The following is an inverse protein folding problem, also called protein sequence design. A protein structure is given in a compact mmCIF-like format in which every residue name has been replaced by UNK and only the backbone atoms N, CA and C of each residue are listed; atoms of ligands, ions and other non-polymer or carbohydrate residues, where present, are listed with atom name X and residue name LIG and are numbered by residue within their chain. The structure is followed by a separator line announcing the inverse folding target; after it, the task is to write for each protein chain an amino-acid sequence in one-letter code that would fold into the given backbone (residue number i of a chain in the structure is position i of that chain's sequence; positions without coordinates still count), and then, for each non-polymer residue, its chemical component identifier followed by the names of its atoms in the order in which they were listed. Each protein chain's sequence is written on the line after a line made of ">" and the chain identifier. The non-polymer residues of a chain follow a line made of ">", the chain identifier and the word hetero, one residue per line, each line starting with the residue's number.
data_IF_327887221817
#
_entry.id   IF_327887221817
#
_cell.length_a   1.000
_cell.length_b   1.000
_cell.length_c   1.000
_cell.angle_alpha   90.00
_cell.angle_beta   90.00
_cell.angle_gamma   90.00
#
_symmetry.space_group_name_H-M   'P 1'
#
loop_
_entity.id
_entity.type
_entity.pdbx_description
1 polymer ?
#
# COMPACT_ATOMS: atom_id res chain seq x y z
N UNK A 1 7.39 -21.70 -8.73
CA UNK A 1 6.05 -22.02 -9.34
C UNK A 1 6.16 -20.59 -9.87
N UNK A 2 5.79 -20.69 -11.60
CA UNK A 2 5.98 -19.36 -12.44
C UNK A 2 4.80 -18.62 -12.45
N UNK A 3 4.44 -17.39 -11.93
CA UNK A 3 3.04 -16.63 -11.85
C UNK A 3 3.33 -15.97 -13.50
N UNK A 4 1.94 -16.53 -14.21
CA UNK A 4 1.76 -15.66 -15.32
C UNK A 4 0.28 -14.56 -15.50
N UNK A 5 0.37 -13.80 -16.02
CA UNK A 5 -0.70 -12.56 -15.82
C UNK A 5 -0.79 -12.70 -17.73
N UNK A 6 -1.94 -12.34 -18.02
CA UNK A 6 -2.69 -11.95 -19.26
C UNK A 6 -2.65 -10.62 -18.72
N UNK A 7 -1.96 -9.73 -20.48
CA UNK A 7 -2.06 -8.78 -20.33
C UNK A 7 -2.68 -7.81 -21.82
N UNK A 8 -4.41 -7.33 -21.11
CA UNK A 8 -5.06 -6.86 -22.35
C UNK A 8 -5.02 -5.19 -23.00
N UNK A 9 -4.65 -5.07 -24.14
CA UNK A 9 -4.41 -3.72 -24.25
C UNK A 9 -5.19 -3.29 -26.11
N UNK A 10 -5.42 -2.34 -26.11
CA UNK A 10 -5.45 -1.93 -27.54
C UNK A 10 -4.48 -1.66 -28.50
N UNK A 11 -3.66 -0.99 -27.78
CA UNK A 11 -1.98 -0.94 -28.42
C UNK A 11 -1.06 -2.07 -28.13
N UNK A 12 -0.71 -2.42 -28.66
CA UNK A 12 0.42 -3.72 -29.17
C UNK A 12 1.93 -3.25 -28.36
N UNK A 13 2.48 -1.80 -28.75
CA UNK A 13 3.89 -1.38 -28.39
C UNK A 13 3.52 -1.29 -26.69
N UNK A 14 2.32 -0.94 -26.15
CA UNK A 14 2.20 -0.63 -24.67
C UNK A 14 2.65 -1.88 -24.06
N UNK A 15 2.60 -3.53 -24.25
CA UNK A 15 3.74 -4.32 -24.27
C UNK A 15 4.86 -3.95 -23.34
N UNK A 16 5.57 -3.01 -24.36
CA UNK A 16 7.16 -2.63 -24.11
C UNK A 16 7.09 -2.10 -22.69
N UNK A 17 6.29 -2.01 -22.37
CA UNK A 17 6.15 -1.08 -20.83
C UNK A 17 5.67 -1.65 -19.38
N UNK A 18 5.33 -2.85 -20.09
CA UNK A 18 4.84 -3.90 -18.95
C UNK A 18 6.12 -5.03 -18.78
N UNK A 19 6.72 -5.23 -20.38
CA UNK A 19 8.38 -6.37 -19.93
C UNK A 19 8.64 -6.08 -18.62
N UNK A 20 9.65 -4.68 -18.33
CA UNK A 20 10.34 -4.44 -17.18
C UNK A 20 9.21 -5.04 -15.53
N UNK A 21 8.26 -5.86 -15.76
CA UNK A 21 7.50 -6.66 -14.46
C UNK A 21 8.11 -7.65 -14.83
N UNK A 22 8.70 -8.72 -15.47
CA UNK A 22 9.01 -9.64 -16.03
C UNK A 22 10.18 -10.05 -15.54
N UNK A 23 10.48 -11.44 -14.97
CA UNK A 23 11.19 -11.96 -14.47
C UNK A 23 11.60 -13.44 -14.07
N UNK A 24 12.09 -14.30 -13.62
CA UNK A 24 12.15 -15.85 -13.64
C UNK A 24 11.07 -16.37 -12.83
N UNK A 25 10.28 -15.67 -12.32
CA UNK A 25 8.74 -15.88 -11.20
C UNK A 25 7.65 -15.30 -12.13
N UNK A 26 7.64 -14.05 -12.76
CA UNK A 26 6.85 -13.91 -13.32
C UNK A 26 6.83 -13.55 -14.97
N UNK A 27 5.73 -13.97 -15.79
CA UNK A 27 5.90 -13.73 -16.97
C UNK A 27 4.28 -13.22 -17.40
N UNK A 28 4.36 -12.68 -18.75
CA UNK A 28 2.70 -11.53 -18.85
C UNK A 28 2.91 -11.93 -20.69
N UNK A 29 1.99 -12.61 -20.81
CA UNK A 29 1.05 -12.99 -22.06
C UNK A 29 0.46 -11.59 -22.36
N UNK A 30 1.18 -10.90 -23.00
CA UNK A 30 0.49 -10.15 -24.04
C UNK A 30 -0.71 -10.12 -24.89
N UNK A 31 -1.47 -9.79 -25.35
CA UNK A 31 -2.58 -9.62 -26.38
C UNK A 31 -3.95 -8.74 -26.51
N UNK A 32 -3.91 -8.95 -27.57
CA UNK A 32 -4.79 -7.50 -27.84
C UNK A 32 -6.48 -7.94 -27.71
N UNK A 33 -7.55 -7.19 -27.54
CA UNK A 33 -8.69 -7.23 -27.27
C UNK A 33 -9.18 -7.96 -28.44
N UNK A 34 -10.52 -8.87 -27.81
CA UNK A 34 -11.20 -9.31 -28.77
C UNK A 34 -12.51 -8.33 -29.17
N UNK A 35 -13.29 -8.97 -30.04
CA UNK A 35 -14.14 -8.37 -30.80
C UNK A 35 -15.59 -7.26 -29.81
N UNK A 36 -15.80 -8.56 -29.04
CA UNK A 36 -17.10 -8.65 -28.03
C UNK A 36 -16.29 -9.22 -26.51
N UNK A 37 -17.62 -8.38 -25.94
CA UNK A 37 -17.00 -9.15 -24.16
C UNK A 37 -16.80 -10.53 -24.22
N UNK A 38 -18.54 -10.83 -25.05
CA UNK A 38 -18.07 -12.54 -24.71
C UNK A 38 -17.74 -13.63 -25.08
N UNK A 39 -16.95 -13.04 -26.63
CA UNK A 39 -14.83 -13.46 -27.20
C UNK A 39 -14.22 -13.56 -26.33
N UNK A 40 -13.67 -11.97 -25.74
CA UNK A 40 -12.87 -11.60 -24.63
C UNK A 40 -13.21 -12.84 -23.28
N UNK A 41 -14.12 -12.88 -22.81
CA UNK A 41 -14.24 -13.65 -21.83
C UNK A 41 -14.03 -15.08 -21.64
N UNK A 42 -14.90 -15.65 -23.20
CA UNK A 42 -14.15 -17.12 -23.13
C UNK A 42 -12.83 -17.62 -23.32
N UNK A 43 -12.09 -16.45 -24.14
CA UNK A 43 -10.78 -16.53 -24.36
C UNK A 43 -10.03 -16.20 -23.03
N UNK A 44 -10.51 -15.37 -22.21
CA UNK A 44 -9.80 -15.86 -20.75
C UNK A 44 -10.47 -17.00 -19.90
N UNK A 45 -11.78 -17.52 -20.54
CA UNK A 45 -11.78 -18.59 -19.69
C UNK A 45 -11.41 -19.94 -20.09
N UNK A 46 -11.21 -19.77 -21.47
CA UNK A 46 -10.47 -21.27 -21.66
C UNK A 46 -8.80 -21.25 -21.25
N UNK A 47 -8.14 -20.18 -20.56
CA UNK A 47 -6.62 -19.87 -20.15
C UNK A 47 -6.94 -20.18 -18.39
N UNK A 48 -8.08 -20.29 -18.38
CA UNK A 48 -8.28 -19.68 -16.56
C UNK A 48 -7.29 -20.58 -15.92
N UNK A 49 -7.25 -21.73 -15.85
CA UNK A 49 -6.25 -22.98 -15.63
C UNK A 49 -4.55 -22.29 -15.28
N UNK A 50 -4.36 -21.83 -16.41
CA UNK A 50 -2.77 -21.37 -17.19
C UNK A 50 -2.86 -19.89 -16.62
N UNK A 51 -3.74 -19.13 -15.75
CA UNK A 51 -3.32 -17.72 -15.31
C UNK A 51 -3.45 -17.58 -13.91
N UNK A 52 -2.60 -16.57 -13.26
CA UNK A 52 -2.91 -16.44 -12.43
C UNK A 52 -3.75 -14.75 -11.75
N UNK A 53 -3.62 -14.44 -12.70
CA UNK A 53 -4.06 -12.55 -12.80
C UNK A 53 -4.54 -11.95 -14.37
N UNK A 54 -5.28 -11.11 -14.81
CA UNK A 54 -4.80 -9.98 -15.37
C UNK A 54 -4.79 -8.17 -15.33
N UNK A 55 -3.99 -7.99 -16.30
CA UNK A 55 -3.55 -6.92 -16.04
C UNK A 55 -4.66 -6.03 -17.37
N UNK A 56 -5.30 -4.96 -17.19
CA UNK A 56 -6.21 -4.49 -18.30
C UNK A 56 -5.75 -3.09 -18.26
N UNK A 57 -5.61 -2.42 -19.69
CA UNK A 57 -5.62 -0.59 -20.56
C UNK A 57 -7.40 -0.46 -19.81
N UNK A 58 -7.35 0.71 -19.34
CA UNK A 58 -8.71 1.08 -19.54
C UNK A 58 -9.54 1.28 -20.65
N UNK A 59 -8.89 1.73 -22.04
CA UNK A 59 -9.12 2.51 -22.99
C UNK A 59 -8.73 0.94 -24.01
N UNK A 60 -9.84 0.15 -23.77
CA UNK A 60 -9.69 -0.99 -25.24
C UNK A 60 -9.96 -0.73 -26.29
N UNK A 61 -10.87 0.69 -26.50
CA UNK A 61 -11.63 0.83 -27.91
C UNK A 61 -11.41 2.21 -28.77
N UNK A 62 -9.60 2.43 -27.97
CA UNK A 62 -8.83 3.42 -28.77
C UNK A 62 -8.36 3.33 -30.09
N UNK A 63 -7.79 1.79 -30.43
CA UNK A 63 -7.09 1.32 -31.71
C UNK A 63 -7.73 -0.10 -31.68
N UNK A 64 -7.29 -0.20 -33.44
CA UNK A 64 -8.22 -1.58 -34.30
C UNK A 64 -7.15 -2.86 -33.41
N UNK A 65 -7.79 -3.80 -33.05
CA UNK A 65 -7.19 -4.91 -33.01
C UNK A 65 -6.29 -5.80 -34.96
N UNK A 66 -5.83 -6.69 -34.61
CA UNK A 66 -5.03 -7.25 -35.57
C UNK A 66 -6.22 -7.25 -37.19
N UNK A 67 -7.45 -7.61 -36.60
CA UNK A 67 -8.13 -7.88 -37.63
C UNK A 67 -9.31 -6.96 -37.98
N UNK A 68 -9.06 -5.47 -37.60
CA UNK A 68 -9.09 -4.16 -37.76
C UNK A 68 -10.54 -3.76 -36.64
N UNK A 69 -10.90 -4.30 -35.93
CA UNK A 69 -12.22 -4.34 -34.99
C UNK A 69 -11.58 -3.43 -33.64
N UNK A 70 -12.53 -2.31 -33.86
CA UNK A 70 -12.25 -1.69 -31.58
C UNK A 70 -12.98 -2.45 -31.31
N UNK A 71 -12.76 -2.75 -29.98
CA UNK A 71 -13.42 -3.25 -29.12
C UNK A 71 -14.93 -2.47 -28.52
N UNK A 72 -16.22 -3.12 -28.80
CA UNK A 72 -17.12 -2.53 -28.12
C UNK A 72 -17.68 -2.52 -26.37
N UNK A 73 -16.26 -2.35 -25.61
CA UNK A 73 -16.43 -2.35 -24.22
C UNK A 73 -14.84 -1.65 -23.85
N UNK A 74 -15.07 -1.30 -22.79
CA UNK A 74 -13.74 -0.60 -21.83
C UNK A 74 -13.37 -1.49 -20.78
N UNK A 75 -12.01 -1.17 -20.63
CA UNK A 75 -11.73 -1.99 -19.07
C UNK A 75 -12.51 -2.21 -18.08
N UNK A 76 -13.33 -0.96 -17.64
CA UNK A 76 -14.32 -1.14 -16.45
C UNK A 76 -15.11 -2.13 -16.70
N UNK A 77 -15.80 -2.37 -17.67
CA UNK A 77 -17.26 -2.81 -18.77
C UNK A 77 -16.63 -4.34 -17.88
N UNK A 78 -15.80 -4.73 -18.68
CA UNK A 78 -15.01 -6.19 -18.79
C UNK A 78 -14.45 -6.69 -17.50
N UNK A 79 -14.12 -5.52 -16.59
CA UNK A 79 -13.55 -5.95 -15.15
C UNK A 79 -14.82 -6.58 -14.40
N UNK A 80 -15.36 -5.09 -14.56
CA UNK A 80 -17.02 -5.67 -13.73
C UNK A 80 -17.60 -7.21 -14.31
N UNK A 81 -17.69 -7.36 -15.49
CA UNK A 81 -18.06 -8.53 -15.85
C UNK A 81 -17.56 -9.96 -15.28
N UNK A 82 -16.28 -9.70 -15.01
CA UNK A 82 -14.87 -10.24 -14.92
C UNK A 82 -15.91 -11.28 -13.37
N UNK A 83 -15.75 -9.94 -12.97
CA UNK A 83 -16.09 -9.97 -11.32
C UNK A 83 -17.45 -10.56 -10.98
N UNK A 84 -18.18 -10.18 -12.19
CA UNK A 84 -19.21 -10.93 -12.19
C UNK A 84 -19.31 -12.62 -12.10
N UNK A 85 -18.68 -12.73 -13.26
CA UNK A 85 -18.45 -14.50 -13.49
C UNK A 85 -17.27 -15.40 -12.65
N UNK A 86 -16.82 -14.60 -11.33
CA UNK A 86 -15.93 -14.89 -10.71
C UNK A 86 -17.01 -15.01 -9.07
N UNK A 87 -17.70 -14.13 -8.86
CA UNK A 87 -19.16 -14.57 -8.28
C UNK A 87 -20.01 -15.57 -8.06
N UNK A 88 -20.09 -15.67 -9.27
CA UNK A 88 -20.94 -16.87 -9.77
C UNK A 88 -20.66 -18.15 -10.17
N UNK A 89 -18.88 -18.13 -9.87
CA UNK A 89 -17.75 -19.72 -9.68
C UNK A 89 -18.32 -20.16 -11.21
N UNK A 90 -18.16 -19.22 -12.30
CA UNK A 90 -18.18 -19.46 -13.89
C UNK A 90 -16.92 -18.94 -14.63
N UNK A 91 -16.15 -18.37 -13.53
CA UNK A 91 -14.68 -18.07 -13.43
C UNK A 91 -14.23 -18.07 -12.50
N UNK A 92 -12.75 -18.49 -12.52
CA UNK A 92 -12.01 -18.68 -11.27
C UNK A 92 -11.88 -17.76 -10.82
N UNK A 93 -11.61 -17.55 -9.73
CA UNK A 93 -11.32 -15.86 -8.98
C UNK A 93 -9.44 -15.77 -9.03
N UNK A 94 -9.19 -14.58 -9.53
CA UNK A 94 -7.52 -13.71 -9.60
C UNK A 94 -8.05 -12.43 -9.55
N UNK A 95 -6.65 -11.81 -9.13
CA UNK A 95 -6.78 -10.79 -9.10
C UNK A 95 -6.84 -10.07 -10.54
N UNK A 96 -7.14 -8.59 -10.86
CA UNK A 96 -7.24 -8.11 -11.60
C UNK A 96 -6.66 -6.15 -11.55
N UNK A 97 -5.72 -6.02 -12.36
CA UNK A 97 -4.93 -5.12 -12.13
C UNK A 97 -5.18 -3.98 -13.41
N UNK A 98 -5.34 -2.88 -12.75
CA UNK A 98 -5.61 -1.57 -14.10
C UNK A 98 -4.23 -0.92 -14.40
N UNK A 99 -3.75 -1.39 -15.88
CA UNK A 99 -2.46 -0.30 -16.30
C UNK A 99 -3.40 0.83 -17.76
N UNK A 100 -3.30 1.92 -16.87
CA UNK A 100 -3.82 3.10 -18.02
C UNK A 100 -2.78 4.43 -17.61
N UNK A 101 -2.81 4.86 -18.40
CA UNK A 101 -2.15 6.18 -18.76
C UNK A 101 -3.45 7.46 -18.22
N UNK A 102 -3.04 7.66 -17.08
CA UNK A 102 -3.18 9.03 -16.53
C UNK A 102 -3.26 9.28 -14.92
N UNK A 103 -2.26 9.93 -14.49
CA UNK A 103 -3.08 10.92 -13.16
C UNK A 103 -4.40 10.61 -12.59
N UNK A 104 -5.06 10.97 -13.41
CA UNK A 104 -6.43 11.34 -13.23
C UNK A 104 -7.41 9.87 -13.14
N UNK A 105 -6.62 8.58 -13.59
CA UNK A 105 -7.66 7.06 -13.20
C UNK A 105 -8.37 7.37 -12.44
N UNK A 106 -7.74 7.60 -10.94
CA UNK A 106 -8.31 8.32 -9.93
C UNK A 106 -9.78 8.70 -10.01
N UNK A 107 -9.85 10.09 -10.42
CA UNK A 107 -10.63 10.79 -10.99
C UNK A 107 -12.02 10.40 -11.73
N UNK A 108 -11.30 9.73 -12.69
CA UNK A 108 -11.95 8.99 -13.85
C UNK A 108 -12.88 8.35 -13.42
N UNK A 109 -12.36 7.43 -12.97
CA UNK A 109 -13.19 5.88 -12.27
C UNK A 109 -13.44 6.52 -11.27
N UNK A 110 -15.87 6.31 -10.77
CA UNK A 110 -16.31 6.82 -10.01
C UNK A 110 -16.17 5.68 -9.22
N UNK A 111 -16.39 6.48 -7.81
CA UNK A 111 -16.15 5.25 -6.50
C UNK A 111 -16.33 3.45 -6.95
N UNK A 112 -17.29 3.55 -7.47
CA UNK A 112 -17.72 2.34 -8.11
C UNK A 112 -16.67 1.37 -9.00
N UNK A 113 -16.16 2.77 -9.54
CA UNK A 113 -15.20 1.61 -10.87
C UNK A 113 -14.19 1.01 -10.25
N UNK A 114 -13.48 2.28 -8.90
CA UNK A 114 -12.09 1.65 -8.67
C UNK A 114 -11.95 0.07 -7.40
N UNK A 115 -13.24 -0.45 -6.94
CA UNK A 115 -13.62 -1.39 -6.47
C UNK A 115 -13.18 -2.63 -7.48
N UNK A 116 -13.21 -2.50 -8.74
CA UNK A 116 -13.24 -3.73 -10.06
C UNK A 116 -11.61 -4.09 -9.75
N UNK A 117 -10.93 -3.51 -9.52
CA UNK A 117 -9.55 -3.50 -9.67
C UNK A 117 -8.76 -3.92 -8.32
N UNK A 118 -8.00 -4.74 -7.97
CA UNK A 118 -7.13 -4.68 -6.75
C UNK A 118 -6.22 -3.65 -6.48
N UNK A 119 -5.19 -3.40 -7.62
CA UNK A 119 -4.04 -2.22 -7.85
C UNK A 119 -4.47 -1.23 -9.28
N UNK A 120 -4.24 -0.64 -9.20
CA UNK A 120 -3.86 0.36 -10.54
C UNK A 120 -2.86 1.36 -10.21
N UNK A 121 -1.85 1.03 -11.72
CA UNK A 121 -0.49 1.44 -12.10
C UNK A 121 -1.06 2.27 -12.91
N UNK A 122 0.00 3.22 -12.81
CA UNK A 122 0.27 4.52 -13.97
C UNK A 122 1.20 4.17 -14.93
N UNK A 123 0.57 3.92 -16.27
CA UNK A 123 1.41 3.85 -17.09
C UNK A 123 2.60 5.40 -17.98
N UNK A 124 1.67 6.20 -16.97
CA UNK A 124 3.04 7.57 -17.50
C UNK A 124 4.25 7.58 -16.46
N UNK A 125 3.97 6.92 -15.82
CA UNK A 125 5.01 7.14 -14.88
C UNK A 125 5.76 5.54 -14.21
N UNK A 126 5.59 4.87 -14.86
CA UNK A 126 6.36 3.90 -15.20
C UNK A 126 8.34 4.03 -15.46
N UNK A 127 9.21 3.32 -14.35
CA UNK A 127 10.38 3.58 -14.69
C UNK A 127 10.86 2.25 -13.58
N UNK A 128 12.16 1.97 -13.67
CA UNK A 128 12.96 1.05 -12.93
C UNK A 128 12.37 0.53 -11.27
N UNK A 129 11.96 1.61 -10.55
CA UNK A 129 11.96 1.85 -8.92
C UNK A 129 10.31 1.61 -8.98
N UNK A 130 9.14 1.77 -10.03
CA UNK A 130 8.09 1.39 -10.20
C UNK A 130 7.86 -0.11 -10.33
N UNK A 131 9.12 -1.10 -11.11
CA UNK A 131 8.96 -2.03 -11.25
C UNK A 131 9.57 -2.97 -9.65
N UNK A 132 10.68 -2.75 -9.16
CA UNK A 132 10.80 -3.20 -8.10
C UNK A 132 9.76 -2.90 -6.69
N UNK A 133 8.75 -1.82 -7.28
CA UNK A 133 7.37 -2.04 -6.26
C UNK A 133 6.10 -2.99 -6.77
N UNK A 134 5.69 -2.84 -7.92
CA UNK A 134 4.77 -3.45 -8.41
C UNK A 134 4.98 -4.91 -8.28
N UNK A 135 6.69 -5.41 -9.53
CA UNK A 135 6.55 -6.83 -9.62
C UNK A 135 6.02 -7.85 -8.09
N UNK A 136 6.65 -7.86 -7.16
CA UNK A 136 6.30 -8.13 -5.58
C UNK A 136 4.42 -7.74 -5.68
N UNK A 137 4.26 -7.02 -5.76
CA UNK A 137 2.13 -6.89 -5.58
C UNK A 137 2.01 -7.80 -6.52
N UNK A 138 2.20 -7.38 -7.70
CA UNK A 138 1.59 -9.15 -8.46
C UNK A 138 1.96 -10.36 -8.50
N UNK A 139 3.02 -10.74 -8.17
CA UNK A 139 3.66 -11.58 -7.27
C UNK A 139 2.43 -12.63 -6.20
N UNK A 140 2.61 -11.61 -5.30
CA UNK A 140 2.16 -11.69 -3.96
C UNK A 140 0.00 -11.65 -4.32
N UNK A 141 0.12 -10.95 -4.84
CA UNK A 141 -1.63 -10.40 -5.37
C UNK A 141 -2.17 -12.00 -5.91
N UNK A 142 -1.36 -12.99 -6.82
CA UNK A 142 -1.59 -13.77 -7.34
C UNK A 142 -1.36 -15.10 -6.40
N UNK A 143 -0.09 -14.94 -5.66
CA UNK A 143 -0.05 -16.41 -4.38
C UNK A 143 -1.63 -15.63 -3.27
N UNK A 144 -1.28 -14.38 -2.39
CA UNK A 144 -2.45 -14.39 -2.00
C UNK A 144 -4.30 -14.45 -2.39
N UNK A 145 -4.46 -14.39 -3.62
CA UNK A 145 -5.87 -14.83 -3.57
C UNK A 145 -5.64 -16.26 -3.84
N UNK A 146 -4.70 -17.41 -4.06
CA UNK A 146 -4.78 -18.85 -4.10
C UNK A 146 -4.58 -19.01 -2.33
N UNK A 147 -4.26 -18.04 -1.23
CA UNK A 147 -4.14 -18.47 -0.20
C UNK A 147 -6.02 -18.45 0.29
N UNK A 148 -6.04 -17.03 0.11
CA UNK A 148 -7.43 -16.97 0.27
C UNK A 148 -8.91 -17.93 0.02
N UNK A 149 -8.57 -18.01 -1.34
CA UNK A 149 -9.12 -19.46 -1.55
C UNK A 149 -9.85 -20.87 -0.68
N UNK A 150 -8.50 -20.98 -0.18
CA UNK A 150 -8.32 -22.63 0.60
C UNK A 150 -8.25 -21.87 1.87
N UNK A 151 -8.50 -20.78 2.14
CA UNK A 151 -8.58 -20.34 3.54
C UNK A 151 -9.88 -20.52 4.57
N UNK A 152 -10.41 -21.57 4.98
CA UNK A 152 -11.76 -21.38 5.58
C UNK A 152 -12.12 -20.38 6.49
N UNK A 153 -10.96 -19.85 7.41
CA UNK A 153 -11.11 -18.51 8.57
C UNK A 153 -9.89 -17.52 7.88
N UNK A 154 -11.03 -16.74 7.72
CA UNK A 154 -10.15 -15.33 7.11
C UNK A 154 -9.17 -14.61 7.82
N UNK A 155 -9.44 -15.20 9.39
CA UNK A 155 -8.14 -15.32 10.41
C UNK A 155 -7.38 -15.17 10.12
N UNK A 156 -6.95 -16.27 9.93
CA UNK A 156 -6.05 -17.27 8.92
C UNK A 156 -5.03 -16.51 8.47
N UNK A 157 -5.33 -15.76 7.21
CA UNK A 157 -4.67 -15.17 6.43
C UNK A 157 -3.62 -14.33 6.80
N UNK A 158 -3.97 -13.79 8.05
CA UNK A 158 -2.89 -12.64 8.56
C UNK A 158 -2.18 -13.42 9.28
N UNK A 159 -1.82 -14.72 8.98
CA UNK A 159 -0.72 -15.69 9.74
C UNK A 159 0.31 -14.61 11.01
N UNK A 160 -0.96 -14.54 12.27
CA UNK A 160 -0.45 -14.48 13.29
C UNK A 160 -1.20 -14.88 14.52
N UNK A 161 -0.43 -14.77 15.95
CA UNK A 161 -1.58 -14.97 16.94
C UNK A 161 -2.57 -13.83 17.17
N UNK A 162 -3.68 -13.85 16.86
CA UNK A 162 -4.78 -13.03 16.52
C UNK A 162 -5.54 -12.69 17.78
N UNK A 163 -5.18 -13.40 19.55
CA UNK A 163 -5.25 -12.92 21.02
C UNK A 163 -4.64 -11.27 20.57
N UNK A 164 -3.52 -11.24 19.65
CA UNK A 164 -3.09 -9.54 20.19
C UNK A 164 -3.83 -8.57 19.10
N UNK A 165 -4.40 -9.14 18.57
CA UNK A 165 -4.67 -8.25 17.66
C UNK A 165 -5.91 -7.69 18.01
N UNK A 166 -6.47 -6.52 17.57
CA UNK A 166 -7.67 -5.34 18.05
C UNK A 166 -9.12 -6.16 17.49
N UNK A 167 -10.19 -6.30 18.47
CA UNK A 167 -10.90 -7.41 18.49
C UNK A 167 -11.49 -6.77 17.33
N UNK A 168 -12.00 -5.24 16.96
CA UNK A 168 -13.30 -4.81 16.22
C UNK A 168 -12.20 -4.66 15.01
N UNK A 169 -10.82 -4.94 14.88
CA UNK A 169 -10.56 -5.53 13.27
C UNK A 169 -11.06 -6.67 13.00
N UNK A 170 -11.16 -7.32 14.17
CA UNK A 170 -10.93 -8.71 13.74
C UNK A 170 -12.40 -9.18 13.21
N UNK A 171 -13.77 -8.58 13.90
CA UNK A 171 -14.63 -8.55 14.12
C UNK A 171 -15.19 -8.16 12.60
N UNK A 172 -14.65 -7.15 11.99
CA UNK A 172 -14.89 -6.41 10.73
C UNK A 172 -14.08 -7.44 9.65
N UNK A 173 -13.10 -7.51 9.68
CA UNK A 173 -12.26 -8.84 8.94
C UNK A 173 -13.67 -9.84 8.47
N UNK A 174 -13.88 -10.71 9.49
CA UNK A 174 -14.85 -11.77 9.90
C UNK A 174 -16.38 -11.41 9.02
N UNK A 175 -16.61 -10.39 9.26
CA UNK A 175 -17.81 -9.75 7.90
C UNK A 175 -17.83 -10.21 6.47
N UNK A 176 -16.21 -10.12 6.23
CA UNK A 176 -15.79 -10.53 4.86
C UNK A 176 -15.66 -11.71 4.57
N UNK A 177 -15.98 -13.23 5.40
CA UNK A 177 -15.67 -14.26 5.49
C UNK A 177 -16.44 -14.77 4.19
N UNK A 178 -17.36 -14.24 3.97
CA UNK A 178 -18.11 -15.44 2.89
C UNK A 178 -18.52 -14.22 1.71
N UNK A 179 -17.85 -13.34 1.95
CA UNK A 179 -17.81 -12.13 0.63
C UNK A 179 -16.77 -12.93 -0.76
N UNK A 180 -17.05 -12.60 -2.18
CA UNK A 180 -16.12 -12.73 -2.77
C UNK A 180 -14.35 -12.32 -2.28
N UNK A 181 -13.55 -13.43 -3.09
CA UNK A 181 -12.11 -13.34 -2.66
C UNK A 181 -11.51 -11.84 -2.98
N UNK A 182 -12.07 -10.93 -3.56
CA UNK A 182 -11.38 -9.68 -4.46
C UNK A 182 -11.89 -8.26 -3.49
N UNK A 183 -13.49 -8.87 -2.96
CA UNK A 183 -13.29 -8.31 -1.38
C UNK A 183 -12.92 -8.12 -0.21
N UNK A 184 -12.63 -9.27 -0.04
CA UNK A 184 -11.91 -9.97 0.99
C UNK A 184 -10.33 -9.21 0.66
N UNK A 185 -10.00 -9.54 -0.35
CA UNK A 185 -8.48 -9.11 -0.63
C UNK A 185 -8.32 -7.51 -0.61
N UNK A 186 -8.93 -7.11 -1.26
CA UNK A 186 -9.54 -5.53 -1.17
C UNK A 186 -9.37 -5.00 0.55
N UNK A 187 -9.90 -5.53 1.30
CA UNK A 187 -10.40 -5.17 2.88
C UNK A 187 -8.93 -5.12 3.12
N UNK A 188 -8.20 -6.30 3.22
CA UNK A 188 -6.72 -6.63 3.75
C UNK A 188 -6.23 -5.43 3.36
N UNK A 189 -5.98 -5.23 1.50
CA UNK A 189 -5.05 -4.10 1.04
C UNK A 189 -5.78 -2.77 1.66
N UNK A 190 -6.35 -2.53 1.50
CA UNK A 190 -6.97 -0.82 1.85
C UNK A 190 -7.24 -0.35 3.07
N UNK A 191 -7.39 -1.86 4.12
CA UNK A 191 -7.89 -1.07 5.38
C UNK A 191 -7.11 -1.80 6.41
N UNK A 192 -5.74 -2.41 6.27
CA UNK A 192 -5.11 -3.21 6.73
C UNK A 192 -3.37 -2.95 6.07
N UNK A 193 -3.48 -2.99 5.15
CA UNK A 193 -1.85 -2.63 4.48
C UNK A 193 -1.57 -1.00 4.06
N UNK A 194 -2.70 -1.20 3.50
CA UNK A 194 -2.54 0.72 3.02
C UNK A 194 -2.43 2.03 4.40
N UNK A 195 -2.83 1.10 5.14
CA UNK A 195 -3.95 2.12 6.59
C UNK A 195 -2.05 2.20 7.33
N UNK A 196 -1.98 3.03 7.83
CA UNK A 196 -1.07 3.12 9.31
C UNK A 196 -2.25 2.75 10.46
N UNK A 197 -1.36 1.77 11.75
CA UNK A 197 -2.27 1.43 12.79
C UNK A 197 -1.96 -0.16 13.15
N UNK A 198 -2.18 -0.92 12.92
CA UNK A 198 -1.88 -2.25 13.63
C UNK A 198 -0.81 -2.55 12.84
N UNK A 199 -0.21 -2.56 11.76
CA UNK A 199 0.43 -2.20 10.80
C UNK A 199 1.01 -1.11 10.50
N UNK A 200 2.36 -1.26 10.16
CA UNK A 200 3.21 -0.11 9.78
C UNK A 200 4.48 -0.44 9.10
N UNK A 201 4.38 0.73 8.27
CA UNK A 201 5.67 0.71 7.11
C UNK A 201 7.42 0.90 7.51
N UNK A 202 7.98 0.92 6.77
CA UNK A 202 9.35 0.70 6.75
C UNK A 202 9.61 2.32 7.52
N UNK A 203 9.10 3.32 7.06
CA UNK A 203 9.17 4.61 7.25
C UNK A 203 8.63 5.52 8.82
N UNK A 204 7.55 4.35 8.91
CA UNK A 204 7.16 4.60 10.33
C UNK A 204 7.79 3.92 11.47
N UNK A 205 8.29 2.54 11.27
CA UNK A 205 9.14 2.14 12.06
C UNK A 205 10.14 3.12 12.35
N UNK A 206 10.79 3.31 10.97
CA UNK A 206 12.20 4.16 11.69
C UNK A 206 11.68 5.02 12.44
N UNK A 207 10.88 5.97 12.02
CA UNK A 207 9.88 7.06 12.74
C UNK A 207 10.02 7.10 14.61
N UNK A 208 9.33 6.16 14.80
CA UNK A 208 8.91 5.04 15.93
C UNK A 208 10.09 4.81 16.73
N UNK A 209 11.68 4.23 15.88
CA UNK A 209 12.67 3.93 16.84
C UNK A 209 13.14 5.22 16.85
N UNK A 210 13.40 5.99 16.48
CA UNK A 210 14.16 7.54 16.24
C UNK A 210 15.16 7.51 15.81
N UNK A 211 15.43 6.46 14.24
CA UNK A 211 16.07 6.60 13.33
C UNK A 211 16.33 7.51 12.18
N UNK A 212 17.08 7.63 11.52
CA UNK A 212 17.08 8.26 10.36
C UNK A 212 17.53 7.06 9.79
N UNK A 213 16.83 6.35 8.67
CA UNK A 213 17.00 5.29 8.06
C UNK A 213 18.22 5.31 7.02
N UNK A 214 18.31 6.76 6.04
CA UNK A 214 19.25 6.56 4.94
C UNK A 214 20.34 6.98 5.51
N UNK A 215 20.53 7.38 6.87
CA UNK A 215 21.91 7.89 6.87
C UNK A 215 22.41 7.02 7.66
N UNK A 216 21.91 5.76 8.55
CA UNK A 216 21.98 4.45 8.97
C UNK A 216 22.44 3.40 8.37
N UNK A 217 23.73 3.13 8.32
CA UNK A 217 24.75 2.07 8.00
C UNK A 217 24.00 0.59 8.42
N UNK A 218 23.55 0.27 9.82
CA UNK A 218 23.15 -0.63 10.44
C UNK A 218 21.47 -0.86 10.40
N UNK A 219 21.19 -0.43 9.54
CA UNK A 219 19.77 -0.63 9.41
C UNK A 219 18.93 -1.44 8.86
N UNK A 220 19.41 -2.18 8.25
CA UNK A 220 19.26 -3.41 7.82
C UNK A 220 19.38 -4.79 8.99
N UNK A 221 20.65 -4.18 9.50
CA UNK A 221 21.23 -5.67 10.33
C UNK A 221 20.09 -4.94 12.03
N UNK A 222 19.34 -3.85 11.95
CA UNK A 222 17.63 -3.87 12.96
C UNK A 222 16.93 -4.09 12.48
N UNK A 223 16.38 -4.24 11.14
CA UNK A 223 15.73 -4.67 10.64
C UNK A 223 15.69 -6.75 10.68
N UNK A 224 16.76 -6.70 10.74
CA UNK A 224 17.17 -8.63 10.72
C UNK A 224 16.14 -8.72 12.30
N UNK A 225 16.92 -8.13 13.23
CA UNK A 225 16.68 -8.09 14.70
C UNK A 225 15.29 -8.29 14.76
N UNK A 226 14.08 -7.41 14.38
CA UNK A 226 12.50 -7.52 14.17
C UNK A 226 12.07 -8.18 13.35
N UNK A 227 12.54 -8.99 12.58
CA UNK A 227 12.00 -10.59 11.90
C UNK A 227 10.87 -10.89 12.35
N UNK A 228 10.59 -11.24 13.65
CA UNK A 228 9.69 -11.39 14.14
C UNK A 228 8.21 -11.11 14.50
N UNK A 229 8.61 -9.52 14.40
CA UNK A 229 7.54 -8.81 14.22
C UNK A 229 7.20 -8.15 13.11
N UNK A 230 7.78 -8.82 12.30
CA UNK A 230 7.38 -8.90 10.20
C UNK A 230 5.39 -9.52 10.46
N UNK A 231 5.34 -8.65 9.62
CA UNK A 231 3.36 -9.05 8.99
C UNK A 231 4.06 -10.38 7.91
N UNK A 232 3.50 -11.26 8.13
CA UNK A 232 3.92 -12.40 7.33
C UNK A 232 2.50 -13.27 6.30
N UNK A 233 1.58 -12.26 6.56
CA UNK A 233 -0.25 -12.62 6.36
C UNK A 233 0.24 -12.76 5.06
N UNK A 234 -1.53 -12.66 3.77
CA UNK A 234 -1.09 -12.52 2.80
C UNK A 234 -0.76 -11.09 2.45
N UNK A 235 -0.50 -11.71 1.24
CA UNK A 235 0.01 -10.31 0.83
C UNK A 235 1.51 -9.58 1.16
N UNK A 236 1.89 -10.07 2.35
CA UNK A 236 3.17 -9.67 2.74
C UNK A 236 4.46 -9.19 2.12
N UNK A 237 4.97 -9.51 0.97
CA UNK A 237 5.76 -9.83 0.31
C UNK A 237 5.49 -8.33 -0.73
N UNK A 238 4.41 -7.93 -1.00
CA UNK A 238 3.98 -6.86 -1.68
C UNK A 238 3.73 -5.31 -0.80
N UNK A 239 3.30 -5.82 0.18
CA UNK A 239 3.23 -4.70 1.27
C UNK A 239 4.75 -4.75 2.61
N UNK A 240 5.25 -4.74 2.45
CA UNK A 240 5.99 -5.02 3.90
C UNK A 240 5.67 -4.39 4.72
N UNK A 241 5.47 -4.98 5.87
CA UNK A 241 4.68 -3.94 6.85
C UNK A 241 4.98 -5.01 8.62
N UNK A 242 5.23 -4.27 9.65
CA UNK A 242 5.49 -4.98 10.96
C UNK A 242 4.27 -4.55 11.56
N UNK A 243 3.54 -5.47 12.97
CA UNK A 243 2.93 -5.19 13.36
C UNK A 243 3.30 -4.68 14.41
N UNK A 244 2.50 -3.73 15.15
CA UNK A 244 3.24 -2.72 15.74
C UNK A 244 3.11 -2.84 17.53
N UNK A 245 2.16 -3.64 18.19
CA UNK A 245 2.00 -4.60 19.25
C UNK A 245 3.68 -5.28 19.47
N UNK A 246 3.75 -6.07 18.15
CA UNK A 246 4.99 -6.62 18.21
C UNK A 246 6.74 -6.19 18.37
N UNK A 247 6.18 -4.60 17.70
CA UNK A 247 7.83 -4.21 17.82
C UNK A 247 7.94 -3.31 19.06
N UNK A 248 6.76 -3.08 20.08
CA UNK A 248 6.59 -2.76 21.42
C UNK A 248 6.77 -4.18 22.31
N UNK A 249 6.85 -5.39 21.67
CA UNK A 249 7.15 -6.24 22.20
C UNK A 249 8.63 -6.51 22.26
N UNK A 250 9.25 -6.42 21.24
CA UNK A 250 10.50 -6.24 20.77
C UNK A 250 11.16 -5.30 21.64
N UNK A 251 10.60 -4.66 21.84
CA UNK A 251 11.72 -3.09 22.78
C UNK A 251 11.68 -3.15 24.54
N UNK A 252 10.47 -3.77 24.77
CA UNK A 252 10.64 -4.11 26.05
C UNK A 252 11.15 -5.25 26.69
N UNK A 253 11.15 -6.86 25.56
CA UNK A 253 11.66 -7.89 26.23
C UNK A 253 13.24 -8.07 25.34
N UNK A 254 13.11 -7.55 23.69
CA UNK A 254 15.25 -7.67 23.16
C UNK A 254 15.68 -6.31 23.31
N UNK A 255 15.12 -5.26 23.89
CA UNK A 255 15.94 -4.03 23.98
C UNK A 255 15.90 -3.55 25.71
N UNK A 256 15.00 -4.78 26.66
CA UNK A 256 14.82 -4.79 27.75
C UNK A 256 14.98 -3.14 28.45
N UNK A 257 13.93 -2.74 27.84
CA UNK A 257 13.51 -1.33 28.18
C UNK A 257 12.19 -1.08 28.59
N UNK A 258 12.43 -0.56 30.19
CA UNK A 258 11.11 -0.38 30.79
C UNK A 258 10.47 1.42 30.69
N UNK A 259 10.89 1.65 29.42
CA UNK A 259 9.97 3.41 29.56
C UNK A 259 9.25 2.78 27.65
N UNK A 260 8.40 3.87 28.07
CA UNK A 260 7.31 3.33 26.34
C UNK A 260 8.26 3.72 25.24
N UNK A 261 7.85 3.17 24.20
CA UNK A 261 8.33 3.52 22.62
C UNK A 261 7.57 4.44 22.32
N UNK A 262 6.18 4.95 22.74
CA UNK A 262 5.86 6.07 22.40
C UNK A 262 6.43 7.16 22.82
N UNK A 263 6.71 7.24 24.08
CA UNK A 263 7.41 8.42 25.20
C UNK A 263 9.07 8.39 25.45
N UNK A 264 9.64 8.25 24.69
CA UNK A 264 11.03 8.47 24.90
C UNK A 264 11.30 8.90 23.49
N UNK A 265 12.25 9.94 23.80
CA UNK A 265 13.03 10.60 23.07
C UNK A 265 13.87 10.20 21.73
N UNK A 266 13.98 10.23 20.61
CA UNK A 266 14.61 9.52 19.51
C UNK A 266 16.05 9.36 19.93
N UNK A 267 16.62 10.46 20.69
CA UNK A 267 18.28 10.20 20.85
C UNK A 267 18.02 9.02 21.97
N UNK A 268 17.75 8.78 23.38
CA UNK A 268 17.45 7.97 23.95
C UNK A 268 17.38 6.66 23.58
N UNK A 269 15.91 6.76 22.58
CA UNK A 269 15.68 5.23 22.03
C UNK A 269 16.93 4.55 21.04
N UNK A 270 17.54 5.71 19.99
CA UNK A 270 19.05 4.88 19.45
C UNK A 270 19.81 4.36 20.36
N UNK A 271 20.12 5.44 21.44
CA UNK A 271 20.60 5.46 22.45
C UNK A 271 20.66 3.56 22.87
N UNK A 272 19.84 2.90 23.21
CA UNK A 272 19.49 1.66 24.02
C UNK A 272 19.37 1.20 22.93
N UNK A 273 18.91 1.46 21.95
CA UNK A 273 19.39 0.12 20.82
C UNK A 273 20.68 -0.46 20.15
N UNK A 274 21.35 1.17 20.29
CA UNK A 274 23.29 0.93 20.00
C UNK A 274 23.50 -0.14 21.06
N UNK A 275 23.60 0.23 22.46
CA UNK A 275 23.72 -0.66 23.68
C UNK A 275 23.40 -1.69 23.51
N UNK A 276 22.03 -2.52 23.12
CA UNK A 276 21.60 -3.80 23.29
C UNK A 276 22.14 -4.88 22.56
N UNK A 277 21.90 -4.07 21.32
CA UNK A 277 22.59 -4.92 19.97
C UNK A 277 23.75 -5.17 19.62
N UNK A 278 24.74 -3.78 20.13
CA UNK A 278 25.87 -4.16 19.94
C UNK A 278 26.60 -3.14 18.39
N UNK A 279 25.13 -2.08 18.38
CA UNK A 279 25.85 -1.38 16.71
C UNK A 279 25.90 0.01 17.00
N UNK A 280 26.73 0.37 16.07
CA UNK A 280 27.19 1.78 16.59
C UNK A 280 27.22 2.56 14.93
N UNK A 281 26.54 2.43 13.79
CA UNK A 281 26.08 3.11 12.88
C UNK A 281 24.93 3.31 12.65
N UNK A 282 23.79 3.39 13.83
CA UNK A 282 22.06 4.06 13.59
C UNK A 282 22.40 5.55 13.92
N UNK A 283 22.10 6.30 12.92
CA UNK A 283 21.48 7.81 13.07
C UNK A 283 20.44 8.21 13.43
N UNK A 284 20.60 8.79 14.42
CA UNK A 284 19.06 9.93 15.60
C UNK A 284 19.13 10.70 14.21
N UNK A 285 17.30 10.22 13.90
CA UNK A 285 16.10 11.13 13.22
C UNK A 285 15.82 12.65 13.81
N UNK A 286 16.39 14.07 12.66
CA UNK A 286 16.62 15.22 13.49
C UNK A 286 15.40 15.78 13.23
N UNK A 287 14.49 16.64 14.21
CA UNK A 287 13.14 17.30 13.99
C UNK A 287 12.92 18.05 12.76
N UNK A 288 11.86 18.45 12.36
CA UNK A 288 12.10 18.75 11.09
C UNK A 288 11.69 20.44 11.94
N UNK A 289 11.89 21.71 10.61
CA UNK A 289 11.73 22.82 11.43
C UNK A 289 10.32 23.05 11.79
N UNK A 290 10.14 24.06 13.24
CA UNK A 290 9.36 24.51 13.92
C UNK A 290 8.60 23.33 14.56
N UNK A 291 9.41 22.07 14.59
CA UNK A 291 8.59 21.07 15.58
C UNK A 291 9.65 21.10 17.03
N UNK A 292 9.11 20.99 17.80
CA UNK A 292 9.34 20.76 19.19
C UNK A 292 9.52 19.90 20.10
N UNK A 293 8.95 18.53 19.53
CA UNK A 293 9.17 17.11 19.88
C UNK A 293 10.13 16.46 19.42
N UNK A 294 11.24 15.16 19.70
CA UNK A 294 11.74 14.24 19.20
C UNK A 294 11.01 13.00 19.46
N UNK A 295 9.84 12.55 20.29
CA UNK A 295 9.58 11.58 20.60
C UNK A 295 8.54 11.21 19.30
N UNK A 296 9.25 10.90 17.71
CA UNK A 296 8.44 10.76 16.82
C UNK A 296 7.59 8.85 16.47
N UNK A 297 6.57 9.52 16.01
CA UNK A 297 5.73 8.39 16.48
C UNK A 297 4.98 8.18 14.37
N UNK A 298 5.27 9.18 13.93
CA UNK A 298 4.47 9.02 12.24
C UNK A 298 5.55 9.53 11.17
N UNK A 299 5.22 9.91 10.28
CA UNK A 299 6.21 10.48 8.80
C UNK A 299 5.08 12.23 8.29
N UNK A 300 6.08 12.76 8.42
CA UNK A 300 5.41 14.02 7.63
C UNK A 300 5.31 14.05 6.15
N UNK A 301 4.07 14.16 5.84
CA UNK A 301 3.79 13.60 4.25
C UNK A 301 4.49 14.46 3.44
N UNK A 302 4.57 15.75 3.75
CA UNK A 302 5.55 16.55 2.90
C UNK A 302 6.78 16.53 2.81
N UNK A 303 7.45 16.46 4.07
CA UNK A 303 8.94 16.23 4.35
C UNK A 303 9.26 14.54 4.06
N UNK A 304 8.65 13.23 4.07
CA UNK A 304 8.70 12.32 4.30
C UNK A 304 9.75 12.15 5.41
N UNK A 305 10.00 12.67 6.34
CA UNK A 305 10.38 12.22 7.80
C UNK A 305 9.87 12.43 8.97
N UNK A 306 10.62 12.02 9.69
CA UNK A 306 10.10 11.62 11.59
C UNK A 306 9.10 12.87 11.70
N UNK A 307 7.88 12.52 12.49
CA UNK A 307 6.81 13.59 13.03
C UNK A 307 6.47 13.19 14.29
N UNK A 308 6.47 13.86 15.74
CA UNK A 308 5.61 13.72 16.21
C UNK A 308 4.36 13.82 15.99
N UNK A 309 3.25 13.02 16.21
CA UNK A 309 1.58 14.08 15.90
C UNK A 309 1.41 15.48 16.68
N UNK A 310 2.20 15.72 17.89
CA UNK A 310 1.96 16.91 18.36
C UNK A 310 2.51 18.07 17.73
N UNK A 311 3.43 18.04 16.80
CA UNK A 311 3.98 19.03 15.85
C UNK A 311 3.65 19.00 14.50
N UNK A 312 2.31 17.88 14.46
CA UNK A 312 2.06 18.07 12.87
C UNK A 312 0.53 18.62 12.94
N UNK A 313 -0.13 18.51 11.98
CA UNK A 313 -1.70 18.88 11.44
C UNK A 313 -2.28 17.74 10.45
N UNK A 314 -3.31 17.40 10.92
CA UNK A 314 -4.32 16.54 10.13
C UNK A 314 -4.39 16.52 8.90
N UNK A 315 -4.45 15.81 7.99
CA UNK A 315 -4.37 15.90 6.35
C UNK A 315 -6.28 15.44 6.19
N UNK A 316 -6.63 16.19 5.26
CA UNK A 316 -7.96 15.99 5.08
C UNK A 316 -8.37 14.74 4.58
N UNK A 317 -9.75 14.21 4.30
CA UNK A 317 -10.14 13.45 3.86
C UNK A 317 -9.76 12.43 4.11
N UNK A 318 -10.00 12.28 6.23
CA UNK A 318 -9.51 10.97 6.91
C UNK A 318 -10.89 10.86 7.94
N UNK A 319 -11.87 11.49 7.58
CA UNK A 319 -13.00 11.64 8.60
C UNK A 319 -13.88 10.04 8.88
N UNK A 320 -13.33 9.11 8.09
CA UNK A 320 -13.95 7.65 8.46
C UNK A 320 -12.73 6.64 8.57
N UNK A 321 -12.36 6.87 9.34
CA UNK A 321 -11.19 6.09 9.81
C UNK A 321 -11.38 5.15 10.78
N UNK A 322 -11.06 3.89 10.83
CA UNK A 322 -11.54 2.85 11.55
C UNK A 322 -10.76 3.08 12.81
N UNK A 323 -11.35 2.30 14.04
CA UNK A 323 -10.54 2.53 15.21
C UNK A 323 -9.48 1.86 15.80
N UNK A 324 -9.13 1.45 14.64
CA UNK A 324 -7.67 1.03 14.42
C UNK A 324 -6.74 1.67 13.72
N UNK A 325 -6.84 2.72 12.89
CA UNK A 325 -6.20 3.29 12.09
C UNK A 325 -5.78 4.38 13.05
N UNK A 326 -4.81 5.06 11.75
CA UNK A 326 -4.00 6.09 12.22
C UNK A 326 -4.29 7.43 11.25
N UNK A 327 -4.50 8.73 11.85
CA UNK A 327 -4.60 9.55 10.99
C UNK A 327 -3.47 10.22 10.45
N UNK A 328 -2.87 10.22 9.30
CA UNK A 328 -1.43 11.33 8.26
C UNK A 328 -1.78 12.62 8.79
N UNK A 329 -0.19 12.73 8.83
CA UNK A 329 0.04 13.97 9.57
C UNK A 329 0.68 15.09 8.19
N UNK A 330 1.05 15.96 8.10
CA UNK A 330 2.14 17.20 7.88
C UNK A 330 2.65 18.22 8.80
N UNK A 331 3.73 18.76 8.81
CA UNK A 331 4.16 19.35 10.06
C UNK A 331 4.13 20.31 9.34
N UNK A 332 3.89 21.49 10.82
CA UNK A 332 3.67 22.76 10.72
C UNK A 332 4.77 23.71 9.78
N UNK A 333 5.94 23.05 9.36
CA UNK A 333 6.79 24.04 8.77
C UNK A 333 6.12 23.42 7.35
N UNK A 334 6.43 22.46 6.49
CA UNK A 334 5.49 21.79 5.52
C UNK A 334 4.07 22.29 5.04
N UNK A 335 3.36 22.47 5.87
CA UNK A 335 2.02 23.30 5.98
C UNK A 335 2.32 24.60 4.99
N UNK A 336 2.97 25.54 6.50
CA UNK A 336 3.53 27.07 6.15
C UNK A 336 4.05 27.36 4.96
N UNK A 337 5.17 25.82 4.70
CA UNK A 337 6.15 26.72 3.05
C UNK A 337 5.11 25.74 1.78
N UNK A 338 4.15 25.14 2.12
CA UNK A 338 3.23 23.61 1.12
C UNK A 338 4.11 23.43 0.64
N UNK A 339 5.44 22.63 0.96
CA UNK A 339 6.48 21.24 0.93
C UNK A 339 5.95 20.45 0.49
N UNK A 340 5.95 19.88 -0.85
CA UNK A 340 4.93 18.72 -1.56
C UNK A 340 3.97 18.44 -1.55
N UNK A 341 3.21 19.35 -1.40
CA UNK A 341 1.58 19.97 -1.41
C UNK A 341 0.57 19.09 -2.33
N UNK A 342 1.07 18.58 -3.38
CA UNK A 342 0.42 17.22 -4.04
C UNK A 342 0.42 16.09 -3.30
N UNK A 343 1.27 15.38 -2.22
CA UNK A 343 1.36 14.60 -1.64
C UNK A 343 0.49 14.36 -0.44
N UNK A 344 -0.28 15.37 0.23
CA UNK A 344 -1.05 15.64 0.75
C UNK A 344 -2.19 16.68 1.25
N UNK A 345 -2.04 17.47 -0.02
CA UNK A 345 -3.38 18.36 -0.41
C UNK A 345 -3.64 19.69 0.56
N UNK A 346 -4.45 19.06 1.30
CA UNK A 346 -5.12 20.56 2.19
C UNK A 346 -4.93 19.29 3.97
N UNK A 347 -4.76 20.78 4.99
CA UNK A 347 -5.28 20.00 6.54
C UNK A 347 -6.65 19.95 6.47
N UNK A 348 -7.00 19.15 7.50
CA UNK A 348 -8.67 19.10 7.70
C UNK A 348 -9.30 20.35 8.20
N UNK A 349 -10.30 20.30 8.03
CA UNK A 349 -11.20 21.57 7.75
C UNK A 349 -11.35 22.12 9.52
N UNK A 350 -10.76 21.21 10.67
CA UNK A 350 -10.33 21.18 11.78
C UNK A 350 -9.26 22.13 12.21
N UNK A 351 -8.17 21.92 11.39
CA UNK A 351 -6.90 22.17 11.65
C UNK A 351 -6.74 23.78 11.25
N UNK A 352 -7.59 24.25 10.21
CA UNK A 352 -7.57 25.43 9.42
C UNK A 352 -7.46 26.78 10.12
N UNK A 353 -8.19 27.07 11.14
CA UNK A 353 -7.75 27.92 11.84
C UNK A 353 -6.75 28.17 12.49
N UNK A 354 -6.45 27.04 12.85
CA UNK A 354 -4.90 26.96 13.98
C UNK A 354 -4.28 27.11 12.91
N UNK A 355 -3.87 26.89 11.69
CA UNK A 355 -2.87 27.26 10.61
C UNK A 355 -2.84 28.46 10.33
N UNK A 356 -3.91 29.46 9.80
CA UNK A 356 -3.97 30.62 9.80
C UNK A 356 -3.38 31.17 11.65
N UNK A 357 -3.58 30.91 12.21
CA UNK A 357 -2.44 31.70 13.63
C UNK A 357 -1.35 31.08 13.52
N UNK A 358 -0.73 30.26 12.64
CA UNK A 358 0.67 30.14 13.13
C UNK A 358 1.33 30.64 11.99
N UNK A 359 0.44 30.44 10.66
CA UNK A 359 1.22 31.88 9.54
C UNK A 359 1.54 33.70 9.97
N UNK A 360 0.08 33.71 10.98
CA UNK A 360 0.67 35.51 11.73
C UNK A 360 1.98 35.25 12.64
N UNK A 361 1.93 33.79 13.76
CA UNK A 361 3.12 33.66 14.29
C UNK A 361 4.46 34.00 13.66
N UNK A 362 4.30 32.92 12.49
CA UNK A 362 5.77 32.51 12.19
C UNK A 362 6.21 33.67 10.35
N UNK A 363 5.30 34.52 10.62
CA UNK A 363 5.69 35.91 9.54
C UNK A 363 6.64 36.43 9.89
N UNK A 364 7.84 36.40 8.28
CA UNK A 364 9.05 36.62 8.47
C UNK A 364 8.67 38.54 8.93
N UNK A 365 9.84 38.80 10.23
CA UNK A 365 9.51 40.39 10.18
C UNK A 365 9.97 40.59 9.27
N UNK A 366 9.82 41.94 8.59
CA UNK A 366 10.28 42.80 7.60
C UNK A 366 11.47 43.57 7.91
#
# INVERSE_FOLDING_TARGET
>A
MMTKFIYIDDDPESYYKIQGFENEKLTIESQQHKDSWEEQLQSIKNKEDEIDGIILDLKLDDLPNLNGHRAKFRGTSLAQEIRTRQKEGILKSFPIVLFSANDKVSLALEKSGKDLFDICIDKSNINSESFAIYTPQLLTLASGYKKLLKTKDIKESLNSDISFIDSRFLSELEDYQSSPVHVQARFIITELLDKQGLLINEDVLAARLGIDKTSSPDWELLKQSLSTAQYTGVFYEGWPKWWMHLVDRWWTEKIEVNLSLRSTPASKKVEQIRAKLNFDKLEVAQRIDKSVSDEFWTICKGYNRPLDPVDGLIIQGQDNLYPWQEPEYVSIDAALKKKNIENWGQVADVEKEYLEELKVVFRPKK
#
